data_IF_623246197284
#
_entry.id   IF_623246197284
#
_cell.length_a   1.000
_cell.length_b   1.000
_cell.length_c   1.000
_cell.angle_alpha   90.00
_cell.angle_beta   90.00
_cell.angle_gamma   90.00
#
_symmetry.space_group_name_H-M   'P 1'
#
loop_
_entity.id
_entity.type
_entity.pdbx_description
1 polymer ?
#
# COMPACT_ATOMS: atom_id res chain seq x y z
N UNK A 1 10.27 -41.76 20.46
CA UNK A 1 9.40 -40.33 20.13
C UNK A 1 10.41 -39.33 19.01
N UNK A 2 10.06 -38.97 18.51
CA UNK A 2 11.21 -38.62 17.37
C UNK A 2 11.84 -37.77 18.96
N UNK A 3 13.60 -37.29 18.17
CA UNK A 3 14.16 -36.93 19.18
C UNK A 3 13.97 -35.54 19.18
N UNK A 4 13.72 -35.05 18.39
CA UNK A 4 13.56 -33.25 18.15
C UNK A 4 14.94 -33.00 17.39
N UNK A 5 15.53 -33.79 16.45
CA UNK A 5 16.26 -33.29 15.82
C UNK A 5 15.02 -32.82 14.51
N UNK A 6 15.74 -31.79 13.85
CA UNK A 6 14.30 -31.62 12.89
C UNK A 6 15.95 -31.47 12.14
N UNK A 7 15.68 -32.29 10.65
CA UNK A 7 16.26 -31.85 9.81
C UNK A 7 15.92 -30.86 8.49
N UNK A 8 16.46 -29.63 8.38
CA UNK A 8 15.92 -28.29 7.48
C UNK A 8 15.93 -29.39 6.02
N UNK A 9 14.72 -29.16 5.35
CA UNK A 9 15.34 -29.69 3.91
C UNK A 9 15.18 -28.38 3.13
N UNK A 10 16.19 -28.35 2.70
CA UNK A 10 16.55 -26.66 1.69
C UNK A 10 15.39 -26.46 0.63
N UNK A 11 14.98 -27.60 0.40
CA UNK A 11 13.64 -26.95 -0.87
C UNK A 11 12.62 -26.56 -0.26
N UNK A 12 12.32 -26.75 1.16
CA UNK A 12 11.45 -25.92 2.01
C UNK A 12 11.65 -24.67 2.42
N UNK A 13 12.81 -24.44 2.89
CA UNK A 13 13.32 -22.91 3.65
C UNK A 13 12.90 -21.94 2.71
N UNK A 14 12.62 -21.99 1.17
CA UNK A 14 12.74 -20.60 0.40
C UNK A 14 11.28 -19.95 0.36
N UNK A 15 10.21 -21.25 0.89
CA UNK A 15 8.93 -20.49 1.50
C UNK A 15 9.07 -19.81 2.47
N UNK A 16 8.46 -18.34 2.46
CA UNK A 16 8.27 -17.59 3.50
C UNK A 16 7.12 -18.32 4.00
N UNK A 17 7.33 -17.37 5.70
CA UNK A 17 6.06 -17.76 6.16
C UNK A 17 4.97 -16.97 5.72
N UNK A 18 3.76 -17.36 5.89
CA UNK A 18 2.80 -16.81 5.65
C UNK A 18 2.03 -16.10 6.78
N UNK A 19 2.20 -14.85 7.08
CA UNK A 19 1.42 -13.45 7.65
C UNK A 19 -0.04 -12.93 7.24
N UNK A 20 -0.99 -12.69 7.91
CA UNK A 20 -1.42 -12.04 7.97
C UNK A 20 -1.67 -10.31 8.27
N UNK A 21 -2.51 -9.66 7.30
CA UNK A 21 -2.25 -8.32 7.50
C UNK A 21 -3.33 -7.89 9.15
N UNK A 22 -2.75 -6.56 9.57
CA UNK A 22 -2.64 -6.30 10.88
C UNK A 22 -4.56 -6.01 11.23
N UNK A 23 -5.27 -5.87 12.00
CA UNK A 23 -6.14 -5.55 12.76
C UNK A 23 -6.45 -4.30 12.18
N UNK A 24 -7.82 -3.57 11.24
CA UNK A 24 -8.17 -2.55 10.76
C UNK A 24 -8.71 -1.73 11.93
N UNK A 25 -8.38 -0.23 12.13
CA UNK A 25 -9.25 0.07 13.08
C UNK A 25 -10.64 0.48 12.26
N UNK A 26 -12.05 0.65 13.07
CA UNK A 26 -13.16 0.78 12.26
C UNK A 26 -13.46 2.21 11.24
N UNK A 27 -13.01 2.91 11.87
CA UNK A 27 -12.56 4.11 10.69
C UNK A 27 -11.71 4.82 10.85
N UNK A 28 -11.43 5.97 9.98
CA UNK A 28 -9.85 7.17 10.13
C UNK A 28 -10.86 7.76 10.92
N UNK A 29 -11.52 8.28 11.19
CA UNK A 29 -11.59 9.39 11.91
C UNK A 29 -11.08 9.86 13.53
N UNK A 30 -10.44 11.20 13.24
CA UNK A 30 -9.43 10.86 14.32
C UNK A 30 -7.98 10.98 14.62
N UNK A 31 -7.58 9.79 13.19
CA UNK A 31 -6.51 9.35 13.27
C UNK A 31 -5.70 10.05 12.07
N UNK A 32 -4.41 9.60 12.22
CA UNK A 32 -3.46 10.36 10.87
C UNK A 32 -3.01 9.36 9.93
N UNK A 33 -3.50 9.49 8.58
CA UNK A 33 -3.24 8.66 7.15
C UNK A 33 -1.78 9.14 6.75
N UNK A 34 -1.19 8.39 6.41
CA UNK A 34 0.17 8.64 5.73
C UNK A 34 -0.55 8.29 4.39
N UNK A 35 -0.16 9.34 3.53
CA UNK A 35 -0.24 9.47 1.93
C UNK A 35 1.41 9.56 1.66
N UNK A 36 1.86 8.29 0.84
CA UNK A 36 2.96 7.59 0.63
C UNK A 36 2.74 8.05 -1.22
N UNK A 37 3.52 9.32 -1.46
CA UNK A 37 3.22 9.32 -2.92
C UNK A 37 4.74 8.78 -3.63
N UNK A 38 4.43 7.83 -4.43
CA UNK A 38 5.93 6.97 -5.26
C UNK A 38 6.54 8.00 -6.04
N UNK A 39 6.00 9.06 -6.39
CA UNK A 39 6.61 9.82 -7.31
C UNK A 39 6.84 10.11 -8.46
N UNK A 40 5.55 8.82 -9.23
CA UNK A 40 5.38 9.24 -10.56
C UNK A 40 4.22 9.88 -11.00
N UNK A 41 4.51 10.73 -12.46
CA UNK A 41 3.68 11.90 -12.83
C UNK A 41 2.27 11.13 -13.02
N UNK A 42 1.46 12.47 -12.12
CA UNK A 42 0.34 12.23 -11.84
C UNK A 42 -0.73 11.62 -10.80
N UNK A 43 -0.03 10.93 -9.86
CA UNK A 43 -0.40 10.25 -8.91
C UNK A 43 -0.12 11.13 -7.95
N UNK A 44 0.57 12.41 -7.76
CA UNK A 44 -0.06 13.64 -7.03
C UNK A 44 -1.33 14.25 -7.33
N UNK A 45 -2.12 14.18 -8.17
CA UNK A 45 -2.99 14.71 -8.54
C UNK A 45 -4.50 13.96 -7.77
N UNK A 46 -3.94 12.76 -7.88
CA UNK A 46 -4.77 11.33 -7.14
C UNK A 46 -4.60 11.46 -5.57
N UNK A 47 -3.85 11.65 -5.02
CA UNK A 47 -3.43 12.22 -3.80
C UNK A 47 -4.08 12.91 -3.50
N UNK A 48 -3.89 14.23 -3.99
CA UNK A 48 -4.18 15.34 -3.66
C UNK A 48 -6.08 15.06 -3.06
N UNK A 49 -6.41 14.40 -3.87
CA UNK A 49 -7.76 14.76 -4.18
C UNK A 49 -8.28 13.11 -2.91
N UNK A 50 -7.54 12.17 -2.76
CA UNK A 50 -7.70 11.41 -1.64
C UNK A 50 -7.79 12.21 -0.41
N UNK A 51 -6.32 13.23 -0.50
CA UNK A 51 -6.30 13.51 1.13
C UNK A 51 -7.67 14.40 1.13
N UNK A 52 -9.20 15.28 0.56
CA UNK A 52 -9.27 15.90 0.43
C UNK A 52 -10.71 15.12 0.72
N UNK A 53 -10.98 14.13 0.37
CA UNK A 53 -11.70 13.29 0.58
C UNK A 53 -11.90 12.34 2.34
N UNK A 54 -10.10 12.21 2.57
CA UNK A 54 -9.88 11.54 4.08
C UNK A 54 -10.53 12.81 4.94
N UNK A 55 -9.96 13.82 4.60
CA UNK A 55 -10.09 14.93 5.40
C UNK A 55 -11.56 15.41 5.96
N UNK A 56 -12.51 15.49 4.75
CA UNK A 56 -13.84 15.46 4.76
C UNK A 56 -14.29 14.34 5.67
N UNK A 57 -13.12 13.23 6.09
CA UNK A 57 -13.93 11.71 6.84
C UNK A 57 -13.53 11.86 8.35
N UNK A 58 -12.55 13.05 8.26
CA UNK A 58 -12.09 13.35 9.69
C UNK A 58 -10.53 12.69 9.87
N UNK A 59 -10.01 12.51 9.23
CA UNK A 59 -8.67 12.00 9.44
C UNK A 59 -7.55 13.23 9.14
N UNK A 60 -6.67 12.90 10.22
CA UNK A 60 -5.34 13.61 9.77
C UNK A 60 -4.86 13.41 8.53
N UNK A 61 -4.16 14.26 7.70
CA UNK A 61 -3.62 13.73 6.58
C UNK A 61 -1.75 14.23 6.65
N UNK A 62 -1.03 13.13 6.41
CA UNK A 62 0.15 13.93 6.05
C UNK A 62 0.93 13.23 4.89
N UNK A 63 1.73 13.77 4.29
CA UNK A 63 1.97 13.84 2.97
C UNK A 63 3.44 13.27 2.85
N UNK A 64 3.85 12.07 1.89
CA UNK A 64 5.42 11.13 2.23
C UNK A 64 5.10 11.40 0.18
N UNK A 65 6.80 11.39 0.41
CA UNK A 65 7.08 11.58 -1.21
C UNK A 65 8.44 10.43 -1.28
N UNK A 66 8.53 9.30 -2.13
CA UNK A 66 9.57 8.06 -2.09
C UNK A 66 10.68 9.51 -3.27
N UNK A 67 11.81 9.05 -3.11
CA UNK A 67 12.84 9.83 -3.70
C UNK A 67 12.56 9.36 -4.92
N UNK A 68 12.26 8.07 -5.64
CA UNK A 68 12.21 7.45 -6.96
C UNK A 68 10.97 6.34 -6.71
N UNK A 69 10.29 6.17 -7.82
CA UNK A 69 9.36 5.05 -7.69
C UNK A 69 10.15 3.89 -8.67
N UNK A 70 11.08 3.75 -8.33
CA UNK A 70 12.00 2.96 -9.24
C UNK A 70 12.59 1.16 -8.10
N UNK A 71 12.44 2.16 -6.71
CA UNK A 71 12.99 1.23 -5.43
C UNK A 71 11.86 1.34 -4.25
N UNK A 72 12.17 0.29 -3.38
CA UNK A 72 11.52 0.50 -2.71
C UNK A 72 11.78 1.96 -0.96
N UNK A 73 11.01 2.11 -0.50
CA UNK A 73 11.13 3.70 -0.11
C UNK A 73 12.04 3.40 1.16
N UNK A 74 12.98 4.47 1.00
CA UNK A 74 14.49 4.59 1.88
C UNK A 74 13.44 4.04 3.63
N UNK A 75 14.45 2.67 4.23
CA UNK A 75 14.25 2.99 5.51
C UNK A 75 13.67 4.15 6.49
N UNK A 76 14.87 4.91 6.41
CA UNK A 76 14.08 6.51 7.37
C UNK A 76 12.78 6.60 6.78
N UNK A 77 12.28 6.72 5.50
CA UNK A 77 11.17 6.94 5.63
C UNK A 77 9.94 6.13 5.85
N UNK A 78 10.23 4.72 5.73
CA UNK A 78 9.34 3.98 6.49
C UNK A 78 9.19 4.45 8.10
N UNK A 79 10.49 4.42 8.43
CA UNK A 79 10.34 4.71 9.90
C UNK A 79 9.64 5.51 10.61
N UNK A 80 9.59 6.72 9.65
CA UNK A 80 9.54 8.04 9.89
C UNK A 80 7.35 7.99 9.44
N UNK A 81 7.19 7.07 8.85
CA UNK A 81 5.46 6.80 8.58
C UNK A 81 4.78 6.08 9.99
N UNK A 82 6.12 5.37 10.33
CA UNK A 82 5.46 4.42 11.56
C UNK A 82 5.74 5.34 12.61
N UNK A 83 6.34 6.32 13.01
CA UNK A 83 6.40 6.76 14.02
C UNK A 83 5.33 7.94 14.01
N UNK A 84 4.35 8.51 12.55
CA UNK A 84 3.91 9.60 12.96
C UNK A 84 2.05 9.21 11.92
N UNK A 85 2.41 7.71 11.71
CA UNK A 85 1.03 7.75 11.51
C UNK A 85 0.43 6.37 11.80
N UNK A 86 -1.01 6.26 11.63
CA UNK A 86 -1.72 5.22 11.95
C UNK A 86 -2.52 4.51 10.81
N UNK A 87 -1.78 4.72 9.86
CA UNK A 87 -2.49 4.36 8.86
C UNK A 87 -1.62 4.45 7.59
N UNK A 88 -1.57 3.59 6.26
CA UNK A 88 -0.41 4.50 5.14
C UNK A 88 -1.42 4.24 3.50
N UNK A 89 -1.27 4.82 2.77
CA UNK A 89 -1.98 4.39 1.37
C UNK A 89 -0.62 4.80 0.64
N UNK A 90 -0.45 3.98 -0.32
CA UNK A 90 0.59 4.50 -1.55
C UNK A 90 0.25 4.07 -2.73
N UNK A 91 0.56 5.26 -3.29
CA UNK A 91 0.06 4.94 -4.61
C UNK A 91 0.76 6.09 -5.72
N UNK A 92 0.67 6.13 -7.01
CA UNK A 92 -0.11 5.10 -7.51
C UNK A 92 0.98 5.24 -8.48
N UNK A 93 0.98 3.36 -8.79
CA UNK A 93 1.81 2.70 -9.53
C UNK A 93 1.51 2.01 -10.64
N UNK A 94 2.02 2.67 -11.96
CA UNK A 94 1.70 2.34 -13.13
C UNK A 94 2.51 1.44 -14.19
N UNK A 95 3.34 0.73 -13.41
CA UNK A 95 4.27 -0.55 -13.63
C UNK A 95 4.83 -1.25 -13.27
N UNK A 96 5.34 -1.60 -14.11
CA UNK A 96 5.85 -3.60 -13.14
C UNK A 96 6.74 -3.40 -11.87
N UNK A 97 7.55 -2.56 -12.06
CA UNK A 97 9.02 -2.73 -10.69
C UNK A 97 8.25 -1.62 -9.55
N UNK A 98 7.40 -0.77 -10.22
CA UNK A 98 6.83 0.11 -8.88
C UNK A 98 5.96 -0.48 -8.10
N UNK A 99 5.17 -1.38 -9.05
CA UNK A 99 4.03 -2.21 -8.51
C UNK A 99 4.66 -3.16 -7.46
N UNK A 100 5.61 -3.66 -7.49
CA UNK A 100 6.74 -4.62 -6.41
C UNK A 100 7.21 -3.90 -5.73
N UNK A 101 7.71 -2.69 -6.05
CA UNK A 101 8.38 -1.93 -5.09
C UNK A 101 7.26 -1.00 -3.69
N UNK A 102 6.11 -1.22 -4.34
CA UNK A 102 4.53 -0.79 -3.68
C UNK A 102 4.30 -1.62 -2.58
N UNK A 103 4.70 -3.13 -3.41
CA UNK A 103 4.34 -4.23 -2.18
C UNK A 103 5.37 -4.32 -1.05
N UNK A 104 6.45 -4.40 -1.59
CA UNK A 104 7.71 -4.35 -0.54
C UNK A 104 7.25 -3.49 0.50
N UNK A 105 7.23 -2.39 0.31
CA UNK A 105 6.71 -1.08 0.74
C UNK A 105 5.98 -0.93 2.37
N UNK A 106 4.64 -1.56 1.75
CA UNK A 106 3.47 -2.01 2.59
C UNK A 106 3.79 -3.65 2.74
N UNK A 107 4.49 -4.32 2.84
CA UNK A 107 4.61 -5.53 3.64
C UNK A 107 5.68 -5.09 4.84
N UNK A 108 6.47 -4.11 4.82
CA UNK A 108 7.35 -3.65 5.72
C UNK A 108 6.39 -2.53 6.89
N UNK A 109 6.19 -1.79 6.34
CA UNK A 109 4.75 -1.19 7.25
C UNK A 109 3.85 -2.25 8.02
N UNK A 110 3.23 -2.84 7.57
CA UNK A 110 2.76 -3.82 8.23
C UNK A 110 3.07 -4.24 9.33
N UNK A 111 5.05 -4.98 9.04
CA UNK A 111 5.08 -5.52 10.14
C UNK A 111 5.24 -4.66 11.25
N UNK A 112 5.71 -3.47 10.75
CA UNK A 112 6.17 -1.93 11.92
C UNK A 112 4.67 -1.52 12.21
N UNK A 113 3.76 -2.21 12.05
CA UNK A 113 2.22 -2.13 13.21
C UNK A 113 1.76 -0.67 12.39
N UNK A 114 1.64 -0.72 10.89
CA UNK A 114 1.06 0.12 10.50
C UNK A 114 0.13 -0.30 8.90
N UNK A 115 -0.95 -0.46 9.48
CA UNK A 115 -2.12 -0.75 8.24
C UNK A 115 -2.01 -0.31 7.06
N UNK A 116 -1.86 -0.85 6.15
CA UNK A 116 -1.69 -0.16 4.58
C UNK A 116 -2.39 -1.02 3.33
N UNK A 117 -2.68 -0.08 2.34
CA UNK A 117 -3.06 -0.48 1.21
C UNK A 117 -2.25 0.54 0.24
N UNK A 118 -2.22 -0.32 -1.27
CA UNK A 118 -1.09 0.72 -2.29
C UNK A 118 -2.59 0.30 -3.58
N UNK A 119 -2.10 1.04 -4.00
CA UNK A 119 -2.92 1.38 -5.54
C UNK A 119 -1.95 1.72 -6.57
N UNK A 120 -2.68 0.51 -7.78
CA UNK A 120 -1.43 0.20 -8.75
C UNK A 120 -2.96 0.17 -10.02
N UNK A 121 -2.64 0.18 -10.97
CA UNK A 121 -3.19 0.32 -12.30
C UNK A 121 -3.78 -1.13 -12.48
N UNK A 122 -4.81 -1.94 -13.27
CA UNK A 122 -5.33 -3.15 -13.21
C UNK A 122 -4.52 -3.75 -14.22
N UNK A 123 -3.66 -3.47 -14.99
CA UNK A 123 -2.42 -3.98 -15.24
C UNK A 123 -1.64 -4.49 -14.85
N UNK A 124 -1.31 -4.39 -13.90
CA UNK A 124 -0.25 -5.13 -12.50
C UNK A 124 -0.94 -6.04 -11.33
N UNK A 125 -2.20 -6.47 -12.13
CA UNK A 125 -3.05 -7.19 -10.69
C UNK A 125 -1.54 -8.82 -10.57
N UNK A 126 -1.37 -9.29 -11.79
CA UNK A 126 -0.76 -10.70 -11.35
C UNK A 126 0.61 -10.24 -10.71
N UNK A 127 0.96 -9.27 -10.81
CA UNK A 127 2.14 -8.59 -10.28
C UNK A 127 2.37 -8.55 -8.92
N UNK A 128 1.19 -7.31 -8.68
CA UNK A 128 1.18 -7.32 -7.18
C UNK A 128 0.68 -8.66 -6.72
N UNK A 129 -0.22 -9.40 -7.05
CA UNK A 129 -0.27 -10.72 -6.00
C UNK A 129 0.81 -11.78 -5.99
N UNK A 130 1.48 -11.68 -7.38
CA UNK A 130 2.43 -12.24 -7.03
C UNK A 130 3.38 -12.20 -6.21
N UNK A 131 4.10 -10.46 -5.62
CA UNK A 131 4.79 -10.38 -5.35
C UNK A 131 4.26 -10.52 -3.74
N UNK A 132 2.86 -10.01 -3.67
CA UNK A 132 2.18 -10.53 -2.15
C UNK A 132 2.77 -12.09 -1.37
N UNK A 133 2.15 -12.67 -2.42
CA UNK A 133 2.34 -13.91 -1.90
C UNK A 133 4.20 -14.70 -1.69
N UNK A 134 4.80 -14.00 -2.63
CA UNK A 134 6.19 -14.31 -2.62
C UNK A 134 7.03 -13.80 -1.14
N UNK A 135 6.19 -12.16 -1.09
CA UNK A 135 6.26 -11.98 0.37
C UNK A 135 5.62 -12.40 1.73
N UNK A 136 4.92 -13.26 1.66
CA UNK A 136 4.61 -14.16 2.41
C UNK A 136 3.25 -13.16 3.16
N UNK A 137 2.67 -12.49 2.21
CA UNK A 137 1.52 -11.97 2.86
C UNK A 137 -0.10 -11.66 1.51
N UNK A 138 -0.08 -12.89 1.42
CA UNK A 138 -1.36 -12.85 0.11
C UNK A 138 -2.16 -12.26 0.22
N UNK A 139 -2.62 -11.80 1.57
CA UNK A 139 -3.74 -11.04 2.09
C UNK A 139 -3.55 -9.35 1.80
N UNK A 140 -2.54 -9.28 1.42
CA UNK A 140 -2.36 -7.67 1.27
C UNK A 140 -3.09 -6.94 0.86
N UNK A 141 -3.30 -5.68 1.38
CA UNK A 141 -4.16 -5.06 0.61
C UNK A 141 -3.87 -4.48 -0.39
N UNK A 142 -4.85 -4.42 -1.43
CA UNK A 142 -4.22 -3.46 -2.70
C UNK A 142 -5.78 -2.72 -3.33
N UNK A 143 -5.15 -1.96 -3.90
CA UNK A 143 -7.01 -1.44 -5.20
C UNK A 143 -6.32 -1.62 -6.53
N UNK A 144 -6.86 -1.63 -7.20
CA UNK A 144 -6.19 -1.41 -8.76
C UNK A 144 -7.08 -0.44 -9.41
N UNK A 145 -6.96 0.64 -10.04
CA UNK A 145 -7.98 1.49 -10.93
C UNK A 145 -7.50 1.72 -12.21
N UNK A 146 -7.97 1.95 -13.29
CA UNK A 146 -8.17 2.19 -14.61
C UNK A 146 -6.60 2.52 -15.31
N UNK A 147 -6.01 1.60 -16.06
CA UNK A 147 -5.08 2.08 -17.26
C UNK A 147 -5.16 2.34 -17.94
N UNK A 148 -4.64 3.37 -18.97
CA UNK A 148 -3.48 4.23 -17.71
C UNK A 148 -3.88 5.28 -17.63
N UNK A 149 -2.50 6.25 -16.93
CA UNK A 149 -2.74 7.11 -15.92
C UNK A 149 -2.23 8.43 -16.26
N UNK A 150 -0.96 8.18 -16.98
CA UNK A 150 0.12 9.44 -17.79
C UNK A 150 -0.72 10.57 -18.37
N UNK A 151 -1.87 9.78 -19.27
CA UNK A 151 -1.91 10.97 -19.99
C UNK A 151 -3.62 11.59 -19.25
N UNK A 152 -3.76 11.16 -18.24
CA UNK A 152 -5.46 11.80 -18.14
C UNK A 152 -5.20 12.84 -17.39
N UNK A 153 -6.27 13.89 -17.82
CA UNK A 153 -6.32 15.29 -17.18
C UNK A 153 -6.58 15.46 -15.85
N UNK A 154 -6.47 16.19 -15.58
CA UNK A 154 -6.72 16.39 -13.85
C UNK A 154 -7.93 15.97 -13.52
N UNK A 155 -9.00 16.52 -14.52
CA UNK A 155 -10.26 15.68 -14.03
C UNK A 155 -10.61 14.57 -14.01
N UNK A 156 -9.58 14.04 -14.86
CA UNK A 156 -9.54 12.61 -14.96
C UNK A 156 -9.47 11.64 -13.86
N UNK A 157 -7.87 12.71 -13.32
CA UNK A 157 -7.37 11.67 -11.97
C UNK A 157 -8.09 12.36 -10.86
N UNK A 158 -9.03 13.34 -10.80
CA UNK A 158 -9.69 13.47 -9.40
C UNK A 158 -11.12 12.51 -9.79
N UNK A 159 -11.50 12.17 -11.08
CA UNK A 159 -13.08 11.57 -10.87
C UNK A 159 -12.13 10.25 -10.71
N UNK A 160 -10.82 9.26 -11.13
CA UNK A 160 -10.11 8.30 -10.75
C UNK A 160 -10.59 7.87 -8.99
N UNK A 161 -9.77 9.08 -8.26
CA UNK A 161 -9.89 8.89 -6.79
C UNK A 161 -11.21 8.69 -6.56
N UNK A 162 -12.01 9.60 -7.06
CA UNK A 162 -13.64 9.71 -6.67
C UNK A 162 -13.93 8.26 -6.66
N UNK A 163 -13.81 7.57 -7.59
CA UNK A 163 -14.44 6.48 -8.20
C UNK A 163 -13.79 5.42 -6.76
N UNK A 164 -12.31 5.34 -6.92
CA UNK A 164 -11.93 4.11 -5.92
C UNK A 164 -11.70 4.51 -4.39
N UNK A 165 -11.95 5.77 -3.87
CA UNK A 165 -11.97 6.33 -2.96
C UNK A 165 -12.70 5.01 -1.76
N UNK A 166 -13.88 4.96 -1.47
CA UNK A 166 -14.53 4.05 -0.98
C UNK A 166 -13.68 2.65 -0.99
N UNK A 167 -13.05 2.00 -1.99
CA UNK A 167 -12.63 0.49 -1.72
C UNK A 167 -11.29 0.61 -0.97
N UNK A 168 -11.28 2.27 -1.36
CA UNK A 168 -9.17 2.29 -0.65
C UNK A 168 -9.54 2.45 0.97
N UNK A 169 -10.47 3.37 0.49
CA UNK A 169 -10.80 3.48 2.39
C UNK A 169 -11.49 2.23 2.73
N UNK A 170 -12.25 1.03 2.84
CA UNK A 170 -12.49 -0.41 2.76
C UNK A 170 -10.77 -1.07 3.12
N UNK A 171 -9.82 -1.12 2.54
CA UNK A 171 -8.95 -1.64 2.87
C UNK A 171 -7.99 -1.20 4.29
N UNK A 172 -8.28 0.01 4.88
CA UNK A 172 -7.24 0.36 6.02
C UNK A 172 -8.42 0.55 7.20
N UNK A 173 -10.10 0.26 6.60
CA UNK A 173 -10.87 0.63 7.83
C UNK A 173 -11.50 -1.20 7.91
N UNK A 174 -12.14 -0.85 8.53
CA UNK A 174 -12.98 -2.63 9.60
C UNK A 174 -15.01 -1.91 9.27
N UNK A 175 -15.10 -0.64 9.15
CA UNK A 175 -15.83 -0.48 9.31
C UNK A 175 -16.94 0.60 8.09
N UNK A 176 -15.99 0.94 6.93
CA UNK A 176 -16.06 1.82 6.01
C UNK A 176 -16.06 1.39 5.11
#
# INVERSE_FOLDING_TARGET
MATGITILDPTNESKPATRQVLERPASVKGLTVGLLDISKPRGNVFLNRIEELLTERGAKVLRFAKPTFTKPAPVDLRQEIATQCNLVIEALADXGSCTSCSVHDISDLELRGIPGVFVATEEFISAGTAQSVALGLPSMKRVYTTHPVQDRTDEEMVAMADQFFVEILSCITSGE
#
